data_IF_219282924880
#
_entry.id   IF_219282924880
#
_cell.length_a   1.000
_cell.length_b   1.000
_cell.length_c   1.000
_cell.angle_alpha   90.00
_cell.angle_beta   90.00
_cell.angle_gamma   90.00
#
_symmetry.space_group_name_H-M   'P 1'
#
loop_
_entity.id
_entity.type
_entity.pdbx_description
1 polymer ?
#
# COMPACT_ATOMS: atom_id res chain seq x y z
N UNK A 1 -15.71 -2.29 -7.58
CA UNK A 1 -16.28 -3.76 -7.67
C UNK A 1 -17.73 -4.15 -7.04
N UNK A 2 -18.29 -3.03 -6.55
CA UNK A 2 -19.73 -3.08 -6.24
C UNK A 2 -20.62 -2.63 -7.22
N UNK A 3 -21.18 -3.18 -7.61
CA UNK A 3 -22.49 -2.43 -8.58
C UNK A 3 -23.41 -1.69 -8.19
N UNK A 4 -23.98 -0.90 -8.60
CA UNK A 4 -25.29 -0.25 -8.25
C UNK A 4 -26.02 -0.48 -6.91
N UNK A 5 -26.81 -2.05 -7.64
CA UNK A 5 -27.35 -2.68 -6.93
C UNK A 5 -26.70 -3.18 -5.49
N UNK A 6 -26.12 -3.68 -5.26
CA UNK A 6 -24.94 -3.97 -4.25
C UNK A 6 -24.83 -2.89 -3.38
N UNK A 7 -24.38 -1.74 -3.97
CA UNK A 7 -24.79 -0.62 -3.11
C UNK A 7 -25.85 -0.37 -2.25
N UNK A 8 -26.94 -0.30 -3.09
CA UNK A 8 -28.08 0.19 -2.96
C UNK A 8 -28.80 -0.80 -1.70
N UNK A 9 -28.47 -2.34 -1.67
CA UNK A 9 -28.82 -3.57 -0.92
C UNK A 9 -27.89 -2.87 0.34
N UNK A 10 -26.99 -2.47 -0.07
CA UNK A 10 -26.02 -2.56 1.76
C UNK A 10 -26.62 -1.04 2.33
N UNK A 11 -26.97 -0.35 1.84
CA UNK A 11 -27.59 1.06 2.07
C UNK A 11 -28.96 0.77 2.72
N UNK A 12 -29.84 -0.14 2.43
CA UNK A 12 -30.85 -0.82 2.82
C UNK A 12 -30.73 -1.68 3.81
N UNK A 13 -29.54 -2.63 4.45
CA UNK A 13 -29.20 -2.83 5.24
C UNK A 13 -28.83 -2.06 6.07
N UNK A 14 -27.76 -1.19 6.07
CA UNK A 14 -27.44 -0.81 7.17
C UNK A 14 -28.58 0.48 8.01
N UNK A 15 -29.81 0.78 7.24
CA UNK A 15 -30.87 1.33 7.71
C UNK A 15 -31.79 0.73 8.31
N UNK A 16 -31.94 -0.71 8.01
CA UNK A 16 -32.84 -2.06 8.65
C UNK A 16 -32.07 -2.89 9.99
N UNK A 17 -30.59 -2.48 10.02
CA UNK A 17 -29.89 -3.25 11.32
C UNK A 17 -29.36 -1.88 12.31
N UNK A 18 -29.85 -1.17 12.19
CA UNK A 18 -29.33 0.25 12.61
C UNK A 18 -29.63 -0.39 14.47
N UNK A 19 -30.92 -0.53 14.60
CA UNK A 19 -31.84 -1.05 15.81
C UNK A 19 -31.91 -2.67 16.40
N UNK A 20 -30.82 -3.53 15.60
CA UNK A 20 -30.65 -4.86 15.55
C UNK A 20 -28.71 -5.15 15.93
N UNK A 21 -29.45 -6.14 16.36
CA UNK A 21 -27.88 -6.91 17.32
C UNK A 21 -26.99 -7.63 15.85
N UNK A 22 -26.69 -6.73 14.86
CA UNK A 22 -26.11 -7.62 13.67
C UNK A 22 -25.20 -6.13 13.47
N UNK A 23 -23.49 -6.15 13.39
CA UNK A 23 -22.57 -5.44 12.45
C UNK A 23 -22.68 -6.19 10.92
N UNK A 24 -22.86 -4.72 10.17
CA UNK A 24 -22.61 -4.98 9.07
C UNK A 24 -20.90 -4.18 8.74
N UNK A 25 -20.30 -5.03 7.95
CA UNK A 25 -18.66 -3.94 7.69
C UNK A 25 -18.74 -4.38 6.01
N UNK A 26 -18.08 -3.01 5.47
CA UNK A 26 -17.60 -2.90 4.46
C UNK A 26 -16.23 -2.23 4.18
N UNK A 27 -15.72 -2.93 3.08
CA UNK A 27 -14.18 -2.47 2.54
C UNK A 27 -14.22 -1.74 1.47
N UNK A 28 -13.84 -0.75 0.97
CA UNK A 28 -13.66 0.00 -0.22
C UNK A 28 -12.02 0.55 0.00
N UNK A 29 -11.13 0.77 -1.19
CA UNK A 29 -10.02 1.44 -1.22
C UNK A 29 -10.37 3.08 -1.70
N UNK A 30 -9.49 4.00 -1.00
CA UNK A 30 -9.50 5.28 -0.96
C UNK A 30 -9.81 5.91 -2.35
N UNK A 31 -8.53 5.19 -2.97
CA UNK A 31 -7.73 5.61 -4.37
C UNK A 31 -9.24 5.12 -5.25
N UNK A 32 -10.18 4.20 -5.10
CA UNK A 32 -10.93 3.88 -5.87
C UNK A 32 -12.39 5.09 -6.01
N UNK A 33 -12.26 5.42 -4.70
CA UNK A 33 -13.10 6.25 -4.06
C UNK A 33 -14.01 7.60 -5.67
N UNK A 34 -12.86 8.08 -6.05
CA UNK A 34 -12.97 9.25 -7.02
C UNK A 34 -13.60 8.79 -8.49
N UNK A 35 -13.42 7.50 -8.49
CA UNK A 35 -13.98 6.95 -9.90
C UNK A 35 -15.42 5.81 -9.80
N UNK A 36 -15.30 6.08 -8.33
CA UNK A 36 -17.08 5.78 -8.25
C UNK A 36 -18.12 6.34 -7.67
N UNK A 37 -18.41 7.51 -8.52
CA UNK A 37 -19.91 8.05 -8.44
C UNK A 37 -20.80 7.15 -7.01
N UNK A 38 -20.97 6.42 -7.13
CA UNK A 38 -22.28 5.60 -6.61
C UNK A 38 -21.87 5.00 -5.47
N UNK A 39 -20.49 5.05 -5.37
CA UNK A 39 -20.15 5.06 -3.74
C UNK A 39 -20.15 6.52 -3.39
N UNK A 40 -19.08 6.99 -3.66
CA UNK A 40 -19.52 8.29 -3.08
C UNK A 40 -20.76 8.79 -2.46
N UNK A 41 -21.92 8.94 -3.56
CA UNK A 41 -23.18 9.12 -3.30
C UNK A 41 -23.49 8.22 -1.81
N UNK A 42 -23.38 6.83 -2.28
CA UNK A 42 -23.69 6.46 -0.69
C UNK A 42 -22.90 6.65 0.13
N UNK A 43 -21.73 6.87 0.61
CA UNK A 43 -20.61 7.14 1.86
C UNK A 43 -21.69 8.52 2.13
N UNK A 44 -21.61 9.45 1.51
CA UNK A 44 -22.53 10.78 1.57
C UNK A 44 -23.75 10.43 2.26
N UNK A 45 -24.82 9.84 1.90
CA UNK A 45 -26.06 8.71 2.39
C UNK A 45 -25.71 8.80 4.15
N UNK A 46 -24.78 7.63 3.97
CA UNK A 46 -24.45 7.14 5.03
C UNK A 46 -24.01 7.87 6.46
N UNK A 47 -23.24 8.48 5.68
CA UNK A 47 -22.95 9.81 7.07
C UNK A 47 -24.38 11.01 7.59
N UNK A 48 -24.72 11.48 6.27
CA UNK A 48 -25.75 12.05 6.64
C UNK A 48 -27.40 11.45 7.54
N UNK A 49 -27.04 10.20 7.21
CA UNK A 49 -27.92 9.37 8.16
C UNK A 49 -28.04 9.07 9.49
N UNK A 50 -26.53 8.82 9.56
CA UNK A 50 -25.31 8.11 11.11
C UNK A 50 -25.67 6.96 11.09
N UNK A 51 -25.46 6.21 9.81
CA UNK A 51 -25.63 4.72 9.33
C UNK A 51 -24.79 4.13 9.58
N UNK A 52 -23.43 4.72 9.42
CA UNK A 52 -22.10 3.98 9.40
C UNK A 52 -20.84 5.04 10.36
N UNK A 53 -19.83 4.44 11.13
CA UNK A 53 -18.83 5.22 11.05
C UNK A 53 -17.67 4.71 9.65
N UNK A 54 -16.54 5.47 9.72
CA UNK A 54 -15.91 5.15 8.55
C UNK A 54 -14.33 5.07 9.72
N UNK A 55 -14.05 3.70 9.44
CA UNK A 55 -12.38 3.59 9.89
C UNK A 55 -11.70 3.65 8.67
N UNK A 56 -10.44 4.58 9.06
CA UNK A 56 -9.14 4.78 8.64
C UNK A 56 -8.32 3.90 8.61
N UNK A 57 -7.86 2.92 7.69
CA UNK A 57 -6.63 1.71 7.86
C UNK A 57 -5.38 2.76 7.16
N UNK A 58 -4.89 2.24 8.52
CA UNK A 58 -3.27 2.79 7.95
C UNK A 58 -2.40 2.14 7.92
N UNK A 59 -1.15 2.01 7.36
CA UNK A 59 -0.02 1.11 7.30
C UNK A 59 0.37 0.91 8.75
N UNK A 60 0.85 -0.24 9.32
CA UNK A 60 1.04 -0.19 10.47
C UNK A 60 2.76 0.35 11.06
N UNK A 61 3.03 1.34 11.74
CA UNK A 61 3.95 1.59 12.02
C UNK A 61 4.70 0.76 12.81
N UNK A 62 6.20 0.84 13.05
CA UNK A 62 7.38 0.17 13.90
C UNK A 62 7.27 -0.59 14.52
N UNK A 63 6.23 -0.01 15.52
CA UNK A 63 5.52 -0.50 17.16
C UNK A 63 4.54 -2.25 16.70
N UNK A 64 3.74 -1.55 15.90
CA UNK A 64 2.44 -3.09 15.50
C UNK A 64 2.98 -3.60 14.41
N UNK A 65 4.30 -3.31 13.47
CA UNK A 65 4.78 -4.11 12.77
C UNK A 65 5.53 -5.58 13.87
N UNK A 66 6.05 -4.51 14.49
CA UNK A 66 7.06 -5.38 16.02
C UNK A 66 5.54 -6.68 16.25
N UNK A 67 4.58 -6.18 16.60
CA UNK A 67 3.99 -6.90 17.80
C UNK A 67 3.21 -7.93 16.23
N UNK A 68 2.79 -7.53 15.50
CA UNK A 68 2.49 -8.40 13.94
C UNK A 68 3.44 -9.82 13.95
N UNK A 69 4.75 -9.00 14.05
CA UNK A 69 5.75 -10.35 13.75
C UNK A 69 5.76 -11.25 15.07
N UNK A 70 5.64 -10.65 15.96
CA UNK A 70 6.05 -11.32 17.90
C UNK A 70 4.60 -12.22 17.52
N UNK A 71 3.38 -12.20 16.89
CA UNK A 71 2.27 -12.77 16.99
C UNK A 71 2.28 -14.28 15.81
N UNK A 72 2.99 -13.66 15.12
CA UNK A 72 3.40 -14.90 13.75
C UNK A 72 4.63 -15.75 13.90
N UNK A 73 5.33 -15.63 14.72
CA UNK A 73 6.49 -16.39 15.51
C UNK A 73 6.01 -16.76 16.67
N UNK A 74 5.45 -16.24 17.40
CA UNK A 74 5.30 -16.20 18.92
C UNK A 74 6.76 -15.98 19.37
N UNK A 75 7.35 -15.54 19.46
CA UNK A 75 8.66 -14.86 20.03
C UNK A 75 8.80 -13.59 19.88
N UNK A 76 10.10 -12.84 20.87
CA UNK A 76 10.53 -11.98 20.70
C UNK A 76 11.06 -11.09 19.51
N UNK A 77 11.21 -10.31 19.18
CA UNK A 77 11.74 -9.81 17.64
C UNK A 77 12.83 -9.01 17.55
N UNK A 78 13.94 -9.40 16.72
CA UNK A 78 15.16 -8.33 17.20
C UNK A 78 15.09 -7.35 16.54
N UNK A 79 15.69 -6.24 16.78
CA UNK A 79 16.04 -5.08 16.16
C UNK A 79 16.07 -4.90 14.83
N UNK A 80 17.31 -5.29 14.54
CA UNK A 80 17.63 -5.59 13.50
C UNK A 80 16.60 -6.73 12.19
N UNK A 81 16.17 -7.51 12.60
CA UNK A 81 14.89 -8.30 11.65
C UNK A 81 14.17 -7.33 11.63
N UNK A 82 13.60 -6.87 12.66
CA UNK A 82 12.46 -5.74 12.76
C UNK A 82 12.34 -4.54 11.41
N UNK A 83 13.38 -3.85 11.87
CA UNK A 83 14.50 -3.19 10.15
C UNK A 83 14.38 -3.26 9.07
N UNK A 84 14.91 -4.71 9.20
CA UNK A 84 14.57 -4.95 7.61
C UNK A 84 13.54 -5.31 7.31
N UNK A 85 12.38 -6.16 7.89
CA UNK A 85 11.06 -6.13 7.39
C UNK A 85 10.18 -5.11 7.19
N UNK A 86 10.50 -4.30 8.23
CA UNK A 86 10.24 -2.59 7.98
C UNK A 86 10.69 -1.99 6.97
N UNK A 87 11.57 -2.00 6.64
CA UNK A 87 12.25 -1.22 5.39
C UNK A 87 11.49 -1.68 3.61
N UNK A 88 11.51 -3.35 3.82
CA UNK A 88 11.48 -3.91 2.36
C UNK A 88 9.42 -3.72 2.50
N UNK A 89 8.69 -3.39 3.52
CA UNK A 89 7.15 -3.44 3.49
C UNK A 89 6.60 -2.44 4.52
N UNK A 90 7.56 -1.59 4.88
CA UNK A 90 6.90 -0.10 4.90
C UNK A 90 5.62 -0.35 6.35
N UNK A 91 5.57 -1.28 7.03
CA UNK A 91 4.47 -1.56 7.42
C UNK A 91 3.07 -1.95 6.75
N UNK A 92 3.13 -2.62 5.72
CA UNK A 92 2.05 -2.98 4.85
C UNK A 92 1.53 -4.13 5.30
N UNK A 93 0.99 -4.79 6.21
CA UNK A 93 0.64 -6.09 6.53
C UNK A 93 0.39 -7.46 5.56
N UNK A 94 -0.08 -6.77 4.93
CA UNK A 94 -0.13 -7.80 3.64
C UNK A 94 0.97 -8.20 2.48
N UNK A 95 2.19 -7.29 2.79
CA UNK A 95 3.26 -7.47 2.39
C UNK A 95 4.30 -8.25 3.41
N UNK A 96 4.39 -8.10 5.18
CA UNK A 96 4.63 -8.51 6.33
C UNK A 96 4.34 -10.05 5.90
N UNK A 97 3.23 -10.37 5.69
CA UNK A 97 2.70 -11.67 5.82
C UNK A 97 3.07 -12.76 5.26
N UNK A 98 3.16 -12.05 3.41
CA UNK A 98 3.53 -12.72 2.19
C UNK A 98 5.25 -12.80 2.50
N UNK A 99 5.92 -12.01 2.98
CA UNK A 99 7.31 -12.20 3.18
C UNK A 99 7.65 -13.07 4.10
N UNK A 100 7.10 -13.14 5.29
CA UNK A 100 7.21 -14.14 6.62
C UNK A 100 7.43 -15.74 5.78
N UNK A 101 5.82 -15.62 5.13
CA UNK A 101 5.61 -16.91 4.28
C UNK A 101 6.88 -17.63 3.66
N UNK A 102 6.98 -16.65 2.24
CA UNK A 102 8.15 -16.60 1.57
C UNK A 102 9.77 -17.07 2.40
N UNK A 103 9.74 -16.13 3.43
CA UNK A 103 11.23 -16.79 4.28
C UNK A 103 10.89 -18.31 4.67
N UNK A 104 9.94 -18.78 5.38
CA UNK A 104 9.55 -19.90 5.75
C UNK A 104 9.40 -21.18 4.56
N UNK A 105 9.00 -20.76 3.68
CA UNK A 105 8.55 -21.51 2.73
C UNK A 105 10.17 -21.78 1.95
N UNK A 106 10.68 -20.90 1.47
CA UNK A 106 12.29 -20.59 1.26
C UNK A 106 13.16 -21.27 2.35
N UNK A 107 12.94 -21.79 3.23
CA UNK A 107 13.88 -22.37 4.31
C UNK A 107 14.98 -21.43 4.87
N UNK A 108 14.71 -20.09 4.36
CA UNK A 108 15.37 -19.24 5.07
C UNK A 108 15.28 -18.75 6.20
N UNK A 109 13.82 -19.25 6.79
CA UNK A 109 13.36 -18.96 8.50
C UNK A 109 12.67 -20.20 8.94
N UNK A 110 13.88 -20.50 9.93
CA UNK A 110 13.01 -22.17 9.92
C UNK A 110 13.31 -21.86 11.89
N UNK A 111 12.86 -23.19 12.27
CA UNK A 111 12.53 -23.86 13.88
C UNK A 111 13.19 -24.36 13.94
N UNK A 112 14.40 -24.60 15.38
CA UNK A 112 15.10 -25.50 15.01
C UNK A 112 15.52 -25.37 16.59
N UNK A 113 15.76 -26.41 17.76
CA UNK A 113 16.30 -26.45 19.33
C UNK A 113 15.52 -25.32 20.08
N UNK A 114 13.99 -24.86 19.63
CA UNK A 114 13.35 -24.27 20.27
C UNK A 114 13.39 -22.34 19.81
N UNK A 115 14.24 -21.88 19.00
CA UNK A 115 14.01 -20.82 18.51
C UNK A 115 13.84 -20.68 16.96
N UNK A 116 13.81 -19.59 15.89
CA UNK A 116 13.65 -19.11 14.82
C UNK A 116 15.21 -19.19 15.04
N UNK A 117 15.38 -19.36 13.59
CA UNK A 117 16.58 -19.17 12.74
C UNK A 117 16.38 -17.97 11.84
N UNK A 118 17.19 -17.07 11.21
CA UNK A 118 16.39 -16.37 10.98
C UNK A 118 17.86 -15.37 9.44
N UNK A 119 17.69 -15.48 7.86
CA UNK A 119 18.62 -15.41 7.33
C UNK A 119 19.45 -13.55 7.91
N UNK A 120 20.40 -13.48 7.27
CA UNK A 120 20.82 -12.06 7.05
C UNK A 120 20.01 -11.28 6.00
N UNK A 121 19.51 -10.19 6.76
CA UNK A 121 18.95 -9.10 5.83
C UNK A 121 19.19 -8.45 4.99
N UNK A 122 20.76 -9.10 4.61
CA UNK A 122 20.60 -8.88 2.64
C UNK A 122 20.64 -9.83 1.67
N UNK A 123 19.62 -10.83 2.26
CA UNK A 123 19.52 -11.69 1.54
C UNK A 123 17.65 -11.49 1.20
N UNK A 124 17.21 -10.90 0.98
CA UNK A 124 15.79 -10.87 1.26
C UNK A 124 15.50 -10.04 -0.38
N UNK A 125 15.04 -11.17 -0.97
CA UNK A 125 14.39 -11.06 -2.26
C UNK A 125 12.61 -10.53 -1.83
N UNK A 126 11.71 -10.10 -2.63
CA UNK A 126 10.45 -10.11 -2.87
C UNK A 126 9.57 -11.19 -3.49
N UNK A 127 8.89 -11.75 -2.10
CA UNK A 127 8.37 -13.08 -2.56
C UNK A 127 7.45 -12.90 -4.06
N UNK A 128 7.10 -14.05 -5.02
CA UNK A 128 6.48 -13.62 -6.10
C UNK A 128 5.38 -13.09 -6.15
N UNK A 129 4.62 -13.98 -4.97
CA UNK A 129 3.37 -13.37 -4.65
C UNK A 129 2.95 -11.96 -4.60
N UNK A 130 4.06 -11.12 -3.51
CA UNK A 130 4.41 -9.44 -3.52
C UNK A 130 4.53 -9.00 -5.46
N UNK A 131 5.35 -9.73 -5.94
CA UNK A 131 5.87 -9.14 -7.55
C UNK A 131 4.72 -9.30 -7.97
N UNK A 132 3.80 -10.46 -8.12
CA UNK A 132 2.37 -10.29 -8.72
C UNK A 132 1.38 -9.63 -8.77
N UNK A 133 1.34 -9.09 -6.70
CA UNK A 133 0.58 -8.16 -6.63
C UNK A 133 0.44 -6.85 -7.15
N UNK A 134 2.28 -6.45 -7.06
CA UNK A 134 2.80 -5.10 -7.98
C UNK A 134 2.67 -5.17 -8.88
N UNK A 135 3.14 -6.50 -10.17
CA UNK A 135 2.22 -6.23 -11.74
C UNK A 135 1.09 -6.12 -11.70
N UNK A 136 0.08 -6.72 -10.98
CA UNK A 136 -1.38 -6.56 -11.14
C UNK A 136 -1.43 -5.01 -11.27
N UNK A 137 -1.23 -4.31 -10.27
CA UNK A 137 -1.74 -2.98 -9.82
C UNK A 137 -1.22 -1.75 -11.49
N UNK A 138 -0.15 -2.40 -11.64
CA UNK A 138 1.05 -1.83 -12.88
C UNK A 138 0.15 -1.53 -13.75
N UNK A 139 -0.16 -3.18 -14.54
CA UNK A 139 -0.88 -3.24 -15.49
C UNK A 139 -2.15 -2.78 -15.66
N UNK A 140 -2.31 -2.09 -14.91
CA UNK A 140 -3.91 -1.14 -14.80
C UNK A 140 -3.85 0.38 -14.97
N UNK A 141 -2.60 0.58 -14.74
CA UNK A 141 -1.59 2.45 -15.09
C UNK A 141 -1.58 2.63 -16.82
N UNK A 142 -2.27 3.52 -17.23
CA UNK A 142 -2.17 4.40 -18.58
C UNK A 142 -0.61 3.89 -19.11
N UNK A 143 -0.18 3.60 -20.01
CA UNK A 143 1.38 3.31 -20.72
C UNK A 143 1.79 4.69 -20.58
N UNK A 144 1.95 5.91 -20.94
CA UNK A 144 2.51 7.18 -19.91
C UNK A 144 2.95 7.18 -18.76
N UNK A 145 2.02 6.41 -17.87
CA UNK A 145 2.49 6.69 -16.21
C UNK A 145 3.12 5.59 -16.08
N UNK A 146 3.28 4.14 -16.64
CA UNK A 146 3.92 3.41 -16.88
C UNK A 146 5.29 3.53 -17.07
N UNK A 147 5.60 4.33 -18.33
CA UNK A 147 6.61 4.99 -18.92
C UNK A 147 7.63 5.73 -18.16
N UNK A 148 6.88 6.96 -17.36
CA UNK A 148 7.36 7.81 -16.33
C UNK A 148 7.96 6.95 -14.82
N UNK A 149 7.09 6.15 -14.35
CA UNK A 149 7.24 5.23 -13.24
C UNK A 149 8.45 4.19 -13.36
N UNK A 150 8.76 3.48 -14.87
CA UNK A 150 10.04 3.27 -15.23
C UNK A 150 10.74 3.82 -15.01
N UNK A 151 11.26 5.18 -15.89
CA UNK A 151 12.21 6.32 -15.79
C UNK A 151 12.41 6.48 -14.19
N UNK A 152 11.26 6.81 -13.64
CA UNK A 152 11.45 7.23 -11.97
C UNK A 152 12.11 6.29 -11.18
N UNK A 153 12.37 4.77 -11.45
CA UNK A 153 12.82 3.75 -11.07
C UNK A 153 14.30 3.96 -11.37
N UNK A 154 14.48 4.23 -12.36
CA UNK A 154 16.05 4.26 -13.06
C UNK A 154 16.87 5.81 -12.26
N UNK A 155 16.46 7.03 -11.61
CA UNK A 155 16.89 7.62 -11.21
C UNK A 155 16.65 7.36 -10.16
N UNK A 156 16.08 6.47 -8.89
CA UNK A 156 16.43 5.94 -7.58
C UNK A 156 15.21 6.40 -6.72
N UNK A 157 15.14 6.32 -5.01
CA UNK A 157 14.27 6.62 -4.22
C UNK A 157 13.61 8.38 -4.84
N UNK A 158 14.69 8.73 -4.88
CA UNK A 158 14.68 10.28 -4.25
C UNK A 158 14.85 11.25 -6.03
N UNK A 159 13.90 11.73 -6.27
CA UNK A 159 14.45 13.04 -7.54
C UNK A 159 13.29 14.08 -7.68
N UNK A 160 14.18 15.04 -8.52
CA UNK A 160 13.44 16.45 -8.27
C UNK A 160 12.97 16.50 -9.99
N UNK A 161 11.48 16.71 -10.23
CA UNK A 161 10.69 16.76 -11.61
C UNK A 161 11.81 17.21 -12.74
N UNK A 162 12.46 18.76 -12.39
CA UNK A 162 13.42 18.55 -13.85
C UNK A 162 14.61 17.54 -14.05
N UNK A 163 15.22 16.97 -13.24
CA UNK A 163 15.90 15.67 -13.29
C UNK A 163 14.80 14.08 -14.52
N UNK A 164 13.94 14.13 -13.85
CA UNK A 164 12.85 13.06 -14.39
C UNK A 164 12.20 13.47 -15.50
N UNK A 165 11.72 15.03 -15.75
CA UNK A 165 11.31 15.62 -17.09
C UNK A 165 12.60 15.80 -18.00
N UNK A 166 13.75 15.72 -17.69
CA UNK A 166 14.54 15.70 -19.03
C UNK A 166 14.94 14.35 -18.99
N UNK A 167 14.36 13.13 -18.22
CA UNK A 167 15.03 11.60 -18.96
C UNK A 167 13.59 11.17 -19.40
N UNK A 168 12.60 11.95 -19.46
CA UNK A 168 11.63 11.31 -19.61
C UNK A 168 11.15 11.99 -21.25
N UNK A 169 11.68 11.28 -22.55
CA UNK A 169 10.92 12.29 -23.55
C UNK A 169 9.46 12.70 -23.91
N UNK A 170 9.21 13.36 -23.03
CA UNK A 170 7.81 14.24 -22.52
C UNK A 170 7.27 15.35 -22.86
N UNK A 171 6.46 15.69 -22.97
CA UNK A 171 6.16 17.56 -22.67
C UNK A 171 5.55 17.41 -20.88
N UNK A 172 5.74 18.72 -20.46
CA UNK A 172 5.61 19.31 -19.46
C UNK A 172 3.87 18.45 -18.91
N UNK A 173 3.03 19.01 -19.48
CA UNK A 173 1.73 19.15 -19.26
C UNK A 173 1.37 17.37 -18.80
N UNK A 174 2.07 16.60 -19.99
CA UNK A 174 1.29 15.05 -19.74
C UNK A 174 2.62 14.28 -18.74
N UNK A 175 3.65 14.62 -17.95
CA UNK A 175 4.32 14.09 -16.88
C UNK A 175 3.55 14.95 -15.44
N UNK A 176 3.15 15.58 -15.70
CA UNK A 176 2.18 16.30 -14.80
C UNK A 176 0.87 15.69 -14.51
N UNK A 177 0.05 15.70 -15.69
CA UNK A 177 -0.88 14.23 -15.68
C UNK A 177 -0.13 13.37 -14.99
N UNK A 178 0.64 11.96 -15.17
CA UNK A 178 0.97 10.72 -15.31
C UNK A 178 1.97 11.29 -13.74
N UNK A 179 2.05 12.03 -13.16
CA UNK A 179 2.43 12.36 -11.58
C UNK A 179 1.14 12.22 -10.57
N UNK A 180 0.33 12.97 -11.13
CA UNK A 180 -0.67 13.14 -10.68
C UNK A 180 -1.44 11.69 -10.57
N UNK A 181 -1.38 11.19 -11.51
CA UNK A 181 -2.56 9.41 -11.60
C UNK A 181 -1.37 8.76 -10.65
N UNK A 182 0.29 8.90 -10.48
CA UNK A 182 0.97 7.91 -9.87
C UNK A 182 0.90 8.38 -8.22
N UNK A 183 0.91 9.77 -7.75
CA UNK A 183 0.42 10.51 -6.88
C UNK A 183 -0.73 9.34 -5.90
N UNK A 184 -1.62 9.31 -6.86
CA UNK A 184 -3.14 9.10 -6.07
C UNK A 184 -3.26 7.91 -5.83
N UNK A 185 -2.70 6.84 -6.66
CA UNK A 185 -2.08 5.40 -6.29
C UNK A 185 -1.23 5.23 -5.11
N UNK A 186 -0.55 6.09 -4.98
CA UNK A 186 0.73 6.67 -3.71
C UNK A 186 2.05 5.52 -4.08
N UNK A 187 2.22 5.86 -5.93
CA UNK A 187 3.78 5.34 -6.27
C UNK A 187 4.40 6.16 -6.71
N UNK A 188 4.23 7.57 -6.10
CA UNK A 188 5.00 8.69 -5.97
C UNK A 188 4.22 9.52 -5.05
N UNK A 189 5.06 10.37 -3.97
CA UNK A 189 4.97 11.50 -2.66
C UNK A 189 5.84 12.38 -2.99
N UNK A 190 4.74 13.54 -3.13
CA UNK A 190 5.58 14.90 -3.20
C UNK A 190 6.12 15.09 -1.95
N UNK A 191 7.16 15.33 -1.60
CA UNK A 191 8.01 15.57 -0.39
C UNK A 191 8.14 17.29 -0.23
N UNK A 192 7.32 17.68 0.50
CA UNK A 192 7.95 19.45 1.04
C UNK A 192 8.25 19.55 1.91
N UNK A 193 9.67 19.67 1.58
CA UNK A 193 10.25 20.98 2.11
C UNK A 193 11.49 21.28 1.00
N UNK A 194 11.02 22.65 0.44
CA UNK A 194 12.18 23.98 -0.59
C UNK A 194 12.75 23.77 -1.12
N UNK A 195 12.78 22.46 -1.70
CA UNK A 195 13.57 22.01 -3.22
C UNK A 195 12.71 20.56 -3.50
N UNK A 196 11.91 20.73 -4.65
CA UNK A 196 10.99 19.59 -5.21
C UNK A 196 11.58 18.20 -5.52
N UNK A 197 11.57 17.50 -4.45
CA UNK A 197 12.05 16.34 -4.16
C UNK A 197 10.38 15.54 -4.19
N UNK A 198 10.41 14.24 -4.98
CA UNK A 198 9.90 13.34 -5.09
C UNK A 198 10.02 11.91 -4.61
N UNK A 199 9.82 11.44 -3.39
CA UNK A 199 10.09 10.25 -3.52
C UNK A 199 9.76 8.96 -4.04
N UNK A 200 10.02 8.00 -4.82
CA UNK A 200 9.73 7.17 -5.72
C UNK A 200 9.68 5.39 -4.25
N UNK A 201 8.49 4.76 -5.00
CA UNK A 201 8.38 3.56 -4.52
C UNK A 201 9.94 2.73 -4.42
N UNK A 202 10.06 2.03 -3.27
CA UNK A 202 11.36 1.31 -3.12
C UNK A 202 10.96 -0.47 -3.68
N UNK A 203 11.75 -0.54 -3.53
CA UNK A 203 11.97 -2.43 -4.64
C UNK A 203 10.66 -3.19 -3.86
N UNK A 204 9.97 -2.48 -2.64
CA UNK A 204 8.53 -3.04 -2.46
C UNK A 204 7.59 -2.45 -2.58
N UNK A 205 7.78 -1.30 -3.67
CA UNK A 205 6.78 -0.41 -4.36
C UNK A 205 5.85 -0.25 -2.91
N UNK A 206 6.82 0.72 -1.80
CA UNK A 206 6.36 1.75 -0.90
C UNK A 206 7.39 2.74 -0.72
N UNK A 207 6.61 4.13 0.03
CA UNK A 207 6.99 5.24 0.09
C UNK A 207 7.87 5.17 0.88
N UNK A 208 9.15 5.98 0.69
CA UNK A 208 9.72 6.28 1.95
C UNK A 208 9.09 7.73 2.66
N UNK A 209 8.71 7.51 4.08
CA UNK A 209 8.86 8.70 5.10
C UNK A 209 10.23 8.93 5.68
N UNK A 210 10.72 9.81 5.33
CA UNK A 210 11.41 10.42 6.25
C UNK A 210 10.85 11.99 6.94
N UNK A 211 10.27 12.02 8.63
CA UNK A 211 10.08 12.70 8.87
C UNK A 211 11.69 14.19 8.96
#
# INVERSE_FOLDING_TARGET
WADSGSLALFRHLARRTKEKRAMVVATYREVELGESRPLQEMLVDLNRERLADRLKLGRFDREATRDLLAAIFEEDITPEFLDGIFAETEGNPFFIEELCKALVEDGKFYFEDGRWHRPAMQDLDLPQSVRVAIQSRLAKLPDPVLDMLRMAAVLGLEFDFETLASAVDQDEDPLIGALEVAERIRAVVEVRPAEHVVPVLDHAGLLDRRD
#
